data_IF_183359764151
#
_entry.id   IF_183359764151
#
_cell.length_a   1.000
_cell.length_b   1.000
_cell.length_c   1.000
_cell.angle_alpha   90.00
_cell.angle_beta   90.00
_cell.angle_gamma   90.00
#
_symmetry.space_group_name_H-M   'P 1'
#
loop_
_entity.id
_entity.type
_entity.pdbx_description
1 polymer ?
#
# COMPACT_ATOMS: atom_id res chain seq x y z
N UNK A 1 -25.20 4.35 10.94
CA UNK A 1 -24.18 4.99 11.49
C UNK A 1 -22.99 5.12 10.99
N UNK A 2 -22.75 6.18 10.14
CA UNK A 2 -21.90 6.64 9.46
C UNK A 2 -20.57 7.40 10.11
N UNK A 3 -20.23 6.11 11.12
CA UNK A 3 -19.22 7.03 12.22
C UNK A 3 -17.79 7.58 10.85
N UNK A 4 -17.33 8.98 11.62
CA UNK A 4 -16.11 8.89 10.73
C UNK A 4 -14.99 8.02 10.66
N UNK A 5 -14.50 7.58 9.90
CA UNK A 5 -13.44 6.49 9.78
C UNK A 5 -12.07 7.49 10.21
N UNK A 6 -12.02 6.60 11.68
CA UNK A 6 -11.08 7.29 12.40
C UNK A 6 -10.02 7.96 11.78
N UNK A 7 -9.85 9.00 12.02
CA UNK A 7 -8.49 9.90 11.62
C UNK A 7 -7.15 9.00 11.51
N UNK A 8 -7.28 8.21 12.58
CA UNK A 8 -5.68 7.44 12.28
C UNK A 8 -5.69 6.84 11.45
N UNK A 9 -6.97 5.88 10.44
CA UNK A 9 -6.64 4.89 9.60
C UNK A 9 -6.21 5.88 8.46
N UNK A 10 -7.32 7.24 8.02
CA UNK A 10 -6.73 7.97 7.57
C UNK A 10 -5.22 8.90 6.82
N UNK A 11 -5.11 8.58 8.07
CA UNK A 11 -3.49 9.15 8.31
C UNK A 11 -2.22 7.69 8.41
N UNK A 12 -2.67 6.77 8.61
CA UNK A 12 -2.34 5.80 8.27
C UNK A 12 -2.18 5.35 6.93
N UNK A 13 -3.11 5.04 6.47
CA UNK A 13 -3.13 5.03 4.67
C UNK A 13 -2.56 6.19 4.13
N UNK A 14 -2.58 7.49 4.41
CA UNK A 14 -2.03 8.71 3.73
C UNK A 14 -0.55 8.54 3.85
N UNK A 15 0.09 7.84 5.18
CA UNK A 15 1.22 7.88 5.32
C UNK A 15 1.84 6.07 4.21
N UNK A 16 0.99 5.36 4.71
CA UNK A 16 1.08 4.28 3.37
C UNK A 16 1.59 4.71 1.98
N UNK A 17 0.54 5.38 1.44
CA UNK A 17 1.00 5.82 -0.17
C UNK A 17 2.07 6.76 -0.35
N UNK A 18 2.11 7.46 0.60
CA UNK A 18 3.17 8.92 0.61
C UNK A 18 4.68 7.80 0.68
N UNK A 19 4.87 7.02 1.95
CA UNK A 19 5.95 6.03 1.95
C UNK A 19 6.22 5.25 0.06
N UNK A 20 5.16 4.73 -0.01
CA UNK A 20 4.71 3.81 -1.30
C UNK A 20 5.53 4.70 -2.67
N UNK A 21 4.87 5.59 -2.14
CA UNK A 21 5.48 6.87 -3.47
C UNK A 21 6.90 7.56 -3.06
N UNK A 22 7.33 7.69 -2.50
CA UNK A 22 8.55 8.24 -2.26
C UNK A 22 9.67 6.87 -2.74
N UNK A 23 11.01 7.96 -3.11
CA UNK A 23 11.90 7.43 -3.52
C UNK A 23 12.98 7.76 -2.43
N UNK A 24 13.98 7.03 -2.21
CA UNK A 24 15.61 7.82 -1.25
C UNK A 24 15.77 6.19 -0.07
N UNK A 25 16.71 6.61 0.20
CA UNK A 25 17.65 5.71 1.15
C UNK A 25 16.78 4.91 2.27
N UNK A 26 15.41 5.86 2.70
CA UNK A 26 14.75 5.23 4.13
C UNK A 26 13.33 5.16 3.35
N UNK A 27 13.44 5.15 2.11
CA UNK A 27 11.69 4.85 1.55
C UNK A 27 11.40 3.53 1.99
N UNK A 28 12.16 2.30 2.01
CA UNK A 28 11.70 1.03 2.00
C UNK A 28 11.60 0.67 3.64
N UNK A 29 12.68 1.52 4.66
CA UNK A 29 12.30 1.73 5.85
C UNK A 29 10.91 2.09 6.49
N UNK A 30 10.80 3.27 6.00
CA UNK A 30 9.56 4.37 6.53
C UNK A 30 8.52 3.58 6.04
N UNK A 31 8.19 3.00 4.49
CA UNK A 31 6.95 1.90 4.56
C UNK A 31 7.52 0.62 5.27
N UNK A 32 8.09 -0.37 5.86
CA UNK A 32 7.76 -1.09 6.48
C UNK A 32 7.44 -1.28 7.76
N UNK A 33 8.24 0.14 8.29
CA UNK A 33 7.45 0.67 9.78
C UNK A 33 6.57 0.93 10.03
N UNK A 34 5.38 0.85 8.93
CA UNK A 34 4.07 0.93 9.33
C UNK A 34 3.48 -0.41 9.24
N UNK A 35 4.21 -1.54 9.61
CA UNK A 35 3.50 -2.48 9.09
C UNK A 35 3.69 -3.10 10.79
N UNK A 36 3.13 -4.24 11.07
CA UNK A 36 3.45 -4.94 12.36
C UNK A 36 4.68 -5.82 12.16
N UNK A 37 6.02 -6.05 13.14
CA UNK A 37 6.79 -6.70 13.19
C UNK A 37 6.80 -8.27 11.99
N UNK A 38 5.54 -9.10 12.36
CA UNK A 38 4.79 -10.16 11.90
C UNK A 38 4.04 -10.33 10.82
N UNK A 39 3.71 -8.91 10.23
CA UNK A 39 2.84 -8.84 9.43
C UNK A 39 2.96 -9.46 8.01
N UNK A 40 1.96 -9.29 7.26
CA UNK A 40 1.26 -10.34 5.88
C UNK A 40 1.57 -9.34 4.84
N UNK A 41 2.54 -8.77 3.95
CA UNK A 41 2.20 -8.35 2.80
C UNK A 41 2.27 -9.30 1.49
N UNK A 42 0.54 -8.86 0.60
CA UNK A 42 0.74 -9.73 -0.06
C UNK A 42 0.36 -9.14 -1.38
N UNK A 43 0.93 -9.35 -2.62
CA UNK A 43 0.60 -8.20 -4.01
C UNK A 43 2.08 -8.68 -5.02
N UNK A 44 1.87 -8.62 -5.96
CA UNK A 44 2.43 -9.28 -7.23
C UNK A 44 2.27 -10.35 -7.71
N UNK A 45 1.51 -11.60 -7.06
CA UNK A 45 1.73 -12.44 -7.08
C UNK A 45 2.69 -13.58 -6.38
N UNK A 46 3.00 -12.83 -4.96
CA UNK A 46 4.06 -13.31 -3.65
C UNK A 46 3.71 -12.76 -2.32
N UNK A 47 3.91 -13.38 -1.59
CA UNK A 47 3.56 -13.47 -0.05
C UNK A 47 4.79 -13.02 0.87
N UNK A 48 4.90 -11.71 1.68
CA UNK A 48 5.64 -11.51 2.01
C UNK A 48 5.41 -11.91 3.80
N UNK A 49 6.64 -12.15 4.34
CA UNK A 49 6.26 -11.86 6.13
C UNK A 49 7.30 -11.50 7.12
N UNK A 50 6.15 -10.42 7.78
CA UNK A 50 7.34 -9.82 8.34
C UNK A 50 7.93 -8.19 7.96
N UNK A 51 8.48 -7.26 8.80
CA UNK A 51 8.71 -6.34 8.48
C UNK A 51 10.38 -6.14 7.45
N UNK A 52 11.26 -7.02 7.51
CA UNK A 52 12.69 -7.19 6.98
C UNK A 52 11.87 -7.83 5.09
N UNK A 53 11.33 -8.43 5.15
CA UNK A 53 11.08 -9.44 3.87
C UNK A 53 10.17 -8.29 2.90
N UNK A 54 9.44 -7.06 3.40
CA UNK A 54 8.89 -5.97 3.26
C UNK A 54 9.46 -4.99 2.51
N UNK A 55 10.06 -4.59 3.75
CA UNK A 55 11.85 -3.65 3.64
C UNK A 55 12.58 -4.06 2.19
N UNK A 56 12.88 -5.25 2.00
CA UNK A 56 13.76 -5.81 1.21
C UNK A 56 13.00 -5.78 -0.66
N UNK A 57 11.38 -5.97 -0.83
CA UNK A 57 10.94 -6.11 -1.61
C UNK A 57 10.45 -4.48 -2.01
N UNK A 58 10.26 -3.78 -0.61
CA UNK A 58 10.66 -2.14 -1.05
C UNK A 58 11.64 -2.06 -1.73
N UNK A 59 12.90 -1.79 -0.89
CA UNK A 59 14.01 -1.36 -1.98
C UNK A 59 14.59 -1.95 -3.09
N UNK A 60 13.80 -2.89 -3.81
CA UNK A 60 13.89 -3.98 -5.42
C UNK A 60 13.22 -2.89 -6.11
N UNK A 61 11.70 -2.90 -5.54
CA UNK A 61 10.91 -2.14 -6.18
C UNK A 61 11.35 -1.00 -7.25
N UNK A 62 12.28 -0.12 -6.82
CA UNK A 62 12.62 0.79 -6.96
C UNK A 62 13.96 0.79 -8.27
N UNK A 63 14.56 -0.21 -8.45
CA UNK A 63 15.21 -0.52 -9.29
C UNK A 63 14.81 -0.57 -10.83
N UNK A 64 13.48 -0.71 -10.97
CA UNK A 64 12.40 -0.77 -12.47
C UNK A 64 11.69 0.43 -12.63
N UNK A 65 11.50 1.24 -11.51
CA UNK A 65 10.49 2.28 -11.43
C UNK A 65 11.15 3.69 -11.18
N UNK A 66 10.97 4.88 -11.99
CA UNK A 66 11.61 5.59 -12.20
C UNK A 66 10.87 7.10 -10.46
N UNK A 67 9.48 7.17 -10.94
CA UNK A 67 8.36 7.76 -9.93
C UNK A 67 7.69 6.52 -10.41
N UNK A 68 6.31 6.68 -8.79
CA UNK A 68 4.89 6.34 -8.91
C UNK A 68 4.05 7.30 -8.00
N UNK A 69 3.17 7.18 -8.44
CA UNK A 69 1.98 8.32 -7.50
C UNK A 69 0.69 7.37 -7.65
N UNK A 70 0.07 7.41 -6.23
CA UNK A 70 -1.19 6.80 -5.54
C UNK A 70 -1.91 7.38 -6.05
N UNK A 71 -3.23 7.59 -6.56
CA UNK A 71 -4.48 8.91 -5.88
C UNK A 71 -5.66 7.39 -5.35
N UNK A 72 -5.71 8.12 -3.64
CA UNK A 72 -6.85 7.27 -3.62
C UNK A 72 -8.31 7.42 -3.84
N UNK A 73 -9.49 6.67 -4.25
CA UNK A 73 -10.54 7.62 -4.39
C UNK A 73 -11.75 7.06 -3.77
N UNK A 74 -11.56 5.77 -2.27
CA UNK A 74 -12.57 5.91 -1.07
C UNK A 74 -11.49 4.84 -0.72
N UNK A 75 -12.27 4.74 0.98
CA UNK A 75 -11.67 3.99 1.90
C UNK A 75 -12.94 3.43 2.75
N UNK A 76 -12.99 1.96 2.95
CA UNK A 76 -14.04 1.63 3.61
C UNK A 76 -13.53 0.38 4.63
N UNK A 77 -14.51 0.55 5.55
CA UNK A 77 -14.78 -0.42 6.45
C UNK A 77 -15.01 -1.36 6.92
N UNK A 78 -14.95 -2.68 6.85
CA UNK A 78 -15.96 -3.66 6.84
C UNK A 78 -17.20 -3.81 8.21
N UNK A 79 -18.33 -4.33 7.05
CA UNK A 79 -19.32 -4.40 8.78
C UNK A 79 -19.15 -5.49 9.65
N UNK A 80 -18.15 -6.43 9.32
CA UNK A 80 -17.93 -7.77 10.27
C UNK A 80 -17.07 -7.60 10.60
N UNK A 81 -15.80 -6.56 10.50
CA UNK A 81 -14.68 -6.83 11.13
C UNK A 81 -14.19 -5.07 11.12
N UNK A 82 -14.57 -4.56 12.28
CA UNK A 82 -13.65 -2.88 12.60
C UNK A 82 -12.15 -2.58 12.55
N UNK A 83 -11.26 -3.68 12.45
CA UNK A 83 -10.30 -3.57 12.06
C UNK A 83 -9.99 -4.00 10.87
N UNK A 84 -10.76 -4.61 10.17
CA UNK A 84 -10.26 -4.48 8.56
C UNK A 84 -10.92 -3.35 7.52
N UNK A 85 -9.84 -3.02 6.36
CA UNK A 85 -10.35 -1.91 5.67
C UNK A 85 -10.21 -2.01 4.05
N UNK A 86 -10.49 -1.18 3.45
CA UNK A 86 -10.15 -1.49 2.01
C UNK A 86 -9.95 -0.02 1.53
N UNK A 87 -9.24 0.10 0.10
CA UNK A 87 -9.32 1.65 -0.53
C UNK A 87 -9.65 1.06 -2.10
N UNK A 88 -10.02 2.37 -2.56
CA UNK A 88 -9.66 1.78 -4.08
C UNK A 88 -9.32 3.19 -4.55
N UNK A 89 -8.37 2.77 -5.69
CA UNK A 89 -7.32 4.06 -5.86
C UNK A 89 -7.03 3.76 -7.21
N UNK A 90 -5.94 4.79 -7.71
CA UNK A 90 -5.34 4.67 -9.14
C UNK A 90 -3.71 4.64 -8.90
N UNK A 91 -2.97 4.11 -9.54
CA UNK A 91 -1.54 4.04 -9.45
C UNK A 91 -1.12 4.31 -11.09
N UNK A 92 -0.51 5.55 -10.77
CA UNK A 92 0.50 6.02 -12.13
C UNK A 92 2.04 5.41 -12.09
N UNK A 93 2.52 5.04 -12.88
CA UNK A 93 4.12 4.18 -12.53
C UNK A 93 4.71 4.54 -13.74
N UNK A 94 5.98 5.36 -13.50
CA UNK A 94 6.16 5.78 -14.82
C UNK A 94 7.87 4.55 -14.58
N UNK A 95 8.04 3.65 -15.70
CA UNK A 95 9.07 2.85 -15.35
C UNK A 95 10.35 3.04 -15.86
N UNK A 96 11.54 2.16 -15.20
CA UNK A 96 12.76 2.61 -15.61
C UNK A 96 13.14 2.68 -17.31
N UNK A 97 12.30 1.62 -17.45
CA UNK A 97 13.01 0.83 -19.16
C UNK A 97 11.86 1.47 -20.38
N UNK A 98 11.13 2.34 -19.69
CA UNK A 98 9.97 2.85 -20.51
C UNK A 98 9.71 4.54 -21.32
N UNK A 99 9.10 4.82 -21.51
CA UNK A 99 9.08 6.51 -21.85
C UNK A 99 7.53 6.53 -21.26
N UNK A 100 6.69 5.79 -21.83
CA UNK A 100 5.30 5.41 -21.68
C UNK A 100 4.99 5.23 -20.02
N UNK A 101 3.96 6.19 -19.21
CA UNK A 101 3.54 5.98 -18.04
C UNK A 101 2.40 4.34 -18.25
N UNK A 102 2.58 4.19 -17.09
CA UNK A 102 1.16 2.64 -17.18
C UNK A 102 0.72 3.35 -15.60
N UNK A 103 -1.31 3.63 -16.58
CA UNK A 103 -2.24 3.57 -15.37
C UNK A 103 -2.65 2.62 -15.10
N UNK A 104 -2.89 2.30 -13.98
CA UNK A 104 -4.31 0.82 -13.72
C UNK A 104 -4.76 1.62 -12.03
N UNK A 105 -6.17 0.96 -12.21
CA UNK A 105 -6.97 0.84 -11.09
C UNK A 105 -6.54 0.10 -9.83
N UNK A 106 -6.19 0.21 -8.91
CA UNK A 106 -5.89 -0.48 -7.88
C UNK A 106 -6.90 -0.60 -6.65
N UNK A 107 -6.97 -1.54 -5.83
CA UNK A 107 -7.87 -2.07 -4.53
C UNK A 107 -6.81 -2.69 -3.36
N UNK A 108 -6.79 -1.96 -2.36
CA UNK A 108 -6.34 -3.13 -1.09
C UNK A 108 -7.16 -3.30 -0.22
N UNK A 109 -7.04 -4.64 0.24
CA UNK A 109 -7.58 -5.20 1.51
C UNK A 109 -6.54 -4.68 2.59
N UNK A 110 -6.85 -4.50 3.77
CA UNK A 110 -5.71 -4.36 5.40
C UNK A 110 -6.33 -4.59 6.36
N UNK A 111 -5.64 -5.04 6.98
CA UNK A 111 -6.44 -5.27 8.47
C UNK A 111 -4.75 -4.41 9.16
N UNK A 112 -5.78 -3.63 10.34
CA UNK A 112 -4.66 -2.87 11.26
C UNK A 112 -5.24 -3.53 13.12
N UNK A 113 -4.06 -3.28 13.75
CA UNK A 113 -4.00 -3.44 15.21
C UNK A 113 -3.08 -2.05 15.91
N UNK A 114 -4.32 -1.87 16.85
CA UNK A 114 -3.20 -0.84 17.51
C UNK A 114 -2.34 -1.18 19.04
N UNK A 115 -1.04 -0.79 18.56
CA UNK A 115 0.06 -1.15 19.27
C UNK A 115 0.68 0.23 20.01
N UNK A 116 0.50 0.33 21.22
CA UNK A 116 1.22 1.48 21.61
C UNK A 116 0.81 2.68 21.45
N UNK A 117 -0.06 2.70 21.23
CA UNK A 117 -0.86 4.20 20.70
C UNK A 117 -1.27 4.42 19.45
N UNK A 118 0.04 3.34 18.36
CA UNK A 118 0.00 3.93 17.25
C UNK A 118 -0.46 2.69 16.61
N UNK A 119 -1.74 2.64 15.05
CA UNK A 119 -1.99 2.21 14.61
C UNK A 119 -0.63 1.14 13.49
N UNK A 120 -1.05 -0.26 13.38
CA UNK A 120 -0.34 -0.94 12.64
C UNK A 120 -0.53 -2.09 11.63
N UNK A 121 0.05 -2.18 10.68
CA UNK A 121 -0.57 -2.92 9.22
C UNK A 121 -0.37 -4.55 9.81
N UNK A 122 -1.32 -5.48 9.89
CA UNK A 122 -0.87 -6.74 10.20
C UNK A 122 -1.26 -7.65 8.95
N UNK A 123 -2.12 -7.33 8.08
CA UNK A 123 -2.04 -7.72 6.67
C UNK A 123 -2.77 -6.77 5.84
N UNK A 124 -1.91 -6.86 4.35
CA UNK A 124 -2.05 -5.99 3.17
C UNK A 124 -1.82 -6.89 2.13
N UNK A 125 -3.22 -6.88 1.45
CA UNK A 125 -3.34 -7.81 0.33
C UNK A 125 -3.50 -6.46 -0.99
N UNK A 126 -2.96 -6.18 -2.07
CA UNK A 126 -3.15 -5.71 -3.01
C UNK A 126 -3.42 -5.99 -4.42
N UNK A 127 -4.71 -5.36 -5.08
CA UNK A 127 -4.85 -6.30 -6.12
C UNK A 127 -4.57 -4.85 -7.22
N UNK A 128 -4.10 -5.10 -8.30
CA UNK A 128 -4.05 -4.20 -9.82
C UNK A 128 -4.78 -4.73 -11.08
N UNK A 129 -6.18 -3.95 -11.57
CA UNK A 129 -6.17 -4.66 -12.66
C UNK A 129 -5.18 -4.56 -13.51
N UNK A 130 -5.04 -5.66 -14.81
CA UNK A 130 -4.11 -5.56 -15.49
C UNK A 130 -4.11 -4.20 -16.57
N UNK A 131 -3.27 -3.62 -16.86
CA UNK A 131 -3.51 -2.15 -17.79
C UNK A 131 -4.04 -3.13 -19.02
N UNK A 132 -5.08 -1.90 -19.65
CA UNK A 132 -5.78 -2.31 -20.54
C UNK A 132 -4.69 -2.34 -21.70
N UNK A 133 -4.73 -3.27 -22.73
CA UNK A 133 -4.24 -2.72 -24.14
C UNK A 133 -5.41 -2.59 -24.94
N UNK A 134 -5.33 -1.44 -25.31
CA UNK A 134 -6.09 -0.43 -26.29
C UNK A 134 -5.95 -1.51 -27.40
N UNK A 135 -7.13 -2.66 -27.98
CA UNK A 135 -7.05 -2.84 -29.89
C UNK A 135 -7.45 -2.05 -30.30
#
# INVERSE_FOLDING_TARGET
MTGKLSQQVQDLLSKLVTAADQRGPQAAASFAALFAADAQFIGGGHALHGREEIQASREKTWNGVKSREHTIRGLYQSTENPEQFAFLGSLVVHRADAEDAVSMRICANFDVKQNSGTLEITRYEAFAEPPSTAK
#
